data_IF_450691223561
#
_entry.id   IF_450691223561
#
_cell.length_a   1.000
_cell.length_b   1.000
_cell.length_c   1.000
_cell.angle_alpha   90.00
_cell.angle_beta   90.00
_cell.angle_gamma   90.00
#
_symmetry.space_group_name_H-M   'P 1'
#
loop_
_entity.id
_entity.type
_entity.pdbx_description
1 polymer ?
#
# COMPACT_ATOMS: atom_id res chain seq x y z
N UNK A 1 22.49 -9.41 12.74
CA UNK A 1 21.61 -9.04 11.84
C UNK A 1 20.04 -8.09 12.12
N UNK A 2 20.55 -7.00 11.39
CA UNK A 2 19.22 -5.99 11.75
C UNK A 2 17.98 -6.18 11.07
N UNK A 3 16.72 -5.38 11.57
CA UNK A 3 15.88 -5.49 10.19
C UNK A 3 15.22 -4.10 10.83
N UNK A 4 14.52 -3.80 9.54
CA UNK A 4 14.72 -2.06 9.41
C UNK A 4 13.29 -2.23 9.75
N UNK A 5 12.67 -1.12 10.12
CA UNK A 5 10.86 -0.99 9.89
C UNK A 5 10.89 0.41 9.31
N UNK A 6 9.70 0.59 8.52
CA UNK A 6 9.35 1.92 8.23
C UNK A 6 8.12 2.16 8.20
N UNK A 7 7.60 3.56 9.12
CA UNK A 7 5.78 3.44 9.37
C UNK A 7 5.75 4.84 7.77
N UNK A 8 4.91 4.34 6.84
CA UNK A 8 4.33 5.55 5.62
C UNK A 8 3.06 6.51 6.13
N UNK A 9 2.60 7.04 5.04
CA UNK A 9 1.57 8.02 5.22
C UNK A 9 1.88 8.13 3.66
N UNK A 10 0.73 7.90 2.68
CA UNK A 10 0.85 7.92 1.41
C UNK A 10 -0.13 9.28 1.06
N UNK A 11 -0.24 10.05 0.78
CA UNK A 11 -1.33 11.18 0.41
C UNK A 11 -2.00 10.62 -0.24
N UNK A 12 -3.37 11.25 0.11
CA UNK A 12 -4.90 11.27 -0.77
C UNK A 12 -4.37 11.42 -2.18
N UNK A 13 -4.21 12.92 -2.14
CA UNK A 13 -3.80 12.65 -4.11
C UNK A 13 -2.50 11.90 -4.69
N UNK A 14 -3.11 11.66 -5.82
CA UNK A 14 -1.98 10.78 -6.61
C UNK A 14 -1.01 11.27 -6.61
N UNK A 15 -0.88 12.62 -7.72
CA UNK A 15 0.23 12.88 -7.62
C UNK A 15 1.41 13.51 -6.67
N UNK A 16 1.22 13.88 -5.55
CA UNK A 16 1.60 13.96 -4.44
C UNK A 16 2.30 12.78 -3.83
N UNK A 17 1.53 11.58 -3.78
CA UNK A 17 1.87 10.50 -3.57
C UNK A 17 3.06 9.94 -4.36
N UNK A 18 2.87 10.10 -5.63
CA UNK A 18 4.38 9.45 -5.98
C UNK A 18 5.99 9.59 -5.71
N UNK A 19 5.96 10.42 -4.16
CA UNK A 19 7.34 11.06 -3.61
C UNK A 19 7.41 9.70 -2.79
N UNK A 20 6.57 9.44 -2.23
CA UNK A 20 6.45 8.08 -1.30
C UNK A 20 6.62 6.89 -2.37
N UNK A 21 6.09 6.74 -3.75
CA UNK A 21 6.91 5.58 -4.48
C UNK A 21 8.60 5.46 -4.24
N UNK A 22 9.27 7.12 -5.07
CA UNK A 22 10.36 7.02 -5.40
C UNK A 22 11.20 7.37 -3.96
N UNK A 23 10.72 7.25 -2.94
CA UNK A 23 11.42 7.26 -1.89
C UNK A 23 11.61 5.33 -1.01
N UNK A 24 10.32 4.82 -1.34
CA UNK A 24 10.26 3.24 -0.97
C UNK A 24 11.33 2.95 -2.13
N UNK A 25 12.10 3.10 -3.46
CA UNK A 25 12.26 2.85 -3.88
C UNK A 25 13.47 2.90 -3.75
N UNK A 26 14.14 4.10 -3.12
CA UNK A 26 15.37 4.65 -2.98
C UNK A 26 15.92 4.16 -1.47
N UNK A 27 14.89 3.82 -0.73
CA UNK A 27 15.00 3.34 0.77
C UNK A 27 15.68 1.38 0.28
N UNK A 28 14.70 1.28 -0.54
CA UNK A 28 14.64 -0.74 -0.62
C UNK A 28 16.46 -0.71 -1.60
N UNK A 29 17.39 -0.10 -2.29
CA UNK A 29 18.15 0.10 -2.89
C UNK A 29 19.43 0.45 -1.44
N UNK A 30 18.87 1.24 -0.66
CA UNK A 30 19.98 1.89 0.44
C UNK A 30 20.11 0.60 1.33
N UNK A 31 19.01 -0.29 1.93
CA UNK A 31 18.29 -1.04 2.77
C UNK A 31 18.59 -2.43 2.24
N UNK A 32 19.10 -2.95 1.29
CA UNK A 32 19.07 -4.32 0.63
C UNK A 32 19.92 -5.42 1.41
N UNK A 33 21.08 -4.56 2.30
CA UNK A 33 21.81 -5.77 3.02
C UNK A 33 21.10 -6.20 4.56
N UNK A 34 19.73 -5.88 4.80
CA UNK A 34 19.31 -6.00 5.75
C UNK A 34 17.72 -6.61 5.60
N UNK A 35 17.01 -7.38 5.96
CA UNK A 35 15.54 -7.00 5.35
C UNK A 35 14.96 -5.94 6.19
N UNK A 36 13.84 -5.51 5.15
CA UNK A 36 13.13 -4.11 5.46
C UNK A 36 11.69 -4.68 5.24
N UNK A 37 10.58 -3.91 6.49
CA UNK A 37 9.30 -4.40 6.55
C UNK A 37 8.94 -2.77 6.09
N UNK A 38 7.97 -1.78 5.37
CA UNK A 38 7.55 -1.45 5.50
C UNK A 38 5.55 -1.28 5.60
N UNK A 39 5.34 -0.22 6.88
CA UNK A 39 3.75 -0.43 7.43
C UNK A 39 3.31 0.91 7.21
N UNK A 40 1.81 1.03 6.72
CA UNK A 40 1.14 2.23 7.08
C UNK A 40 -0.12 2.38 6.14
N UNK A 41 -0.84 3.63 6.34
CA UNK A 41 -1.38 3.84 5.19
C UNK A 41 -0.92 4.56 3.46
N UNK A 42 -1.14 3.39 2.58
CA UNK A 42 -0.53 3.79 1.38
C UNK A 42 -1.40 4.43 0.70
N UNK A 43 -2.54 4.90 1.19
CA UNK A 43 -3.86 5.92 0.55
C UNK A 43 -4.65 5.08 -1.30
N UNK A 44 -4.07 3.71 -0.88
CA UNK A 44 -4.53 3.44 -2.56
C UNK A 44 -4.65 1.68 -2.35
N UNK A 45 -5.86 1.22 -2.91
CA UNK A 45 -5.71 -0.49 -2.68
C UNK A 45 -4.66 -0.65 -3.86
N UNK A 46 -4.23 -2.20 -3.56
CA UNK A 46 -3.24 -2.90 -4.41
C UNK A 46 -3.94 -3.41 -6.14
N UNK A 47 -5.21 -3.45 -5.20
CA UNK A 47 -6.28 -4.38 -6.65
C UNK A 47 -7.78 -4.36 -6.43
N UNK A 48 -8.17 -4.29 -7.68
CA UNK A 48 -9.90 -3.75 -8.04
C UNK A 48 -10.56 -4.69 -6.09
N UNK A 49 -10.03 -6.26 -6.10
CA UNK A 49 -10.57 -6.90 -5.09
C UNK A 49 -10.95 -6.14 -3.53
N UNK A 50 -9.92 -5.22 -3.57
CA UNK A 50 -10.09 -4.60 -1.70
C UNK A 50 -10.70 -3.61 -2.02
N UNK A 51 -11.36 -3.27 -2.44
CA UNK A 51 -12.46 -2.56 -2.88
C UNK A 51 -13.99 -2.76 -2.70
N UNK A 52 -14.73 -2.73 -2.23
CA UNK A 52 -16.29 -3.80 -2.25
C UNK A 52 -17.39 -3.05 -3.31
N UNK A 53 -16.97 -1.69 -3.70
CA UNK A 53 -18.31 -0.86 -4.87
C UNK A 53 -17.67 -0.97 -6.20
N UNK A 54 -16.40 -1.51 -6.07
CA UNK A 54 -15.56 -1.63 -7.88
C UNK A 54 -14.25 -2.23 -8.08
N UNK A 55 -14.68 -3.12 -8.84
CA UNK A 55 -13.41 -3.71 -9.50
C UNK A 55 -12.41 -3.37 -10.51
N UNK A 56 -12.59 -2.05 -10.62
CA UNK A 56 -12.06 -0.89 -11.96
C UNK A 56 -10.47 -1.03 -11.66
N UNK A 57 -9.70 -1.34 -12.11
CA UNK A 57 -8.28 -1.53 -12.07
C UNK A 57 -8.19 0.46 -12.61
N UNK A 58 -7.54 1.13 -11.67
CA UNK A 58 -6.92 2.14 -11.78
C UNK A 58 -5.48 2.65 -12.03
N UNK A 59 -5.11 3.99 -12.42
CA UNK A 59 -4.06 4.14 -13.05
C UNK A 59 -2.78 4.21 -11.21
N UNK A 60 -3.50 4.67 -10.22
CA UNK A 60 -2.95 4.52 -9.21
C UNK A 60 -2.72 2.98 -8.89
N UNK A 61 -3.28 2.35 -9.02
CA UNK A 61 -3.45 0.59 -8.29
C UNK A 61 -1.65 0.29 -9.16
N UNK A 62 -2.03 0.94 -10.43
CA UNK A 62 -0.48 0.10 -11.42
C UNK A 62 0.73 0.98 -10.61
N UNK A 63 0.37 2.18 -10.78
CA UNK A 63 1.31 2.76 -10.20
C UNK A 63 2.35 2.51 -8.98
N UNK A 64 1.53 1.99 -7.96
CA UNK A 64 1.83 1.62 -6.53
C UNK A 64 2.14 0.01 -6.84
N UNK A 65 1.68 -0.59 -7.85
CA UNK A 65 2.08 -2.39 -8.01
C UNK A 65 3.86 -2.29 -8.55
N UNK A 66 3.89 -0.99 -9.79
CA UNK A 66 5.13 -1.08 -9.59
C UNK A 66 6.11 -0.36 -8.96
N UNK A 67 5.84 0.66 -8.30
CA UNK A 67 6.79 0.44 -7.33
C UNK A 67 6.86 -0.66 -6.24
N UNK A 68 6.24 -1.21 -5.82
CA UNK A 68 6.95 -2.55 -5.02
C UNK A 68 7.15 -3.47 -5.98
N UNK A 69 6.82 -4.03 -6.89
CA UNK A 69 7.52 -4.82 -7.88
C UNK A 69 9.16 -4.07 -8.08
N UNK A 70 9.60 -2.62 -8.12
CA UNK A 70 10.80 -1.93 -8.19
C UNK A 70 11.64 -2.09 -7.25
N UNK A 71 10.71 -1.93 -5.58
CA UNK A 71 11.53 -2.33 -4.58
C UNK A 71 11.74 -3.84 -4.09
N UNK A 72 11.36 -4.65 -4.67
CA UNK A 72 10.70 -5.98 -4.31
C UNK A 72 10.59 -6.41 -3.10
N UNK A 73 9.22 -5.05 -2.85
CA UNK A 73 8.51 -5.49 -1.74
C UNK A 73 7.09 -6.44 -2.07
N UNK A 74 6.88 -7.49 -1.07
CA UNK A 74 5.30 -8.11 -1.22
C UNK A 74 5.01 -7.74 -0.04
N UNK A 75 3.12 -8.02 -0.33
CA UNK A 75 2.20 -8.14 0.51
C UNK A 75 2.02 -9.13 2.02
N UNK A 76 2.66 -8.38 2.91
CA UNK A 76 2.49 -9.62 4.27
C UNK A 76 1.38 -9.95 4.23
N UNK A 77 0.99 -11.28 4.71
CA UNK A 77 0.23 -11.92 4.73
C UNK A 77 -1.03 -11.39 5.71
N UNK A 78 -2.38 -10.95 6.09
CA UNK A 78 -3.05 -10.60 7.47
C UNK A 78 -3.81 -11.28 7.29
N UNK A 79 -4.21 -11.74 8.85
CA UNK A 79 -5.51 -12.34 9.07
C UNK A 79 -6.72 -11.22 10.01
N UNK A 80 -7.55 -11.87 9.82
CA UNK A 80 -9.17 -10.53 10.78
C UNK A 80 -9.55 -9.72 9.82
N UNK A 81 -9.82 -9.01 9.91
CA UNK A 81 -10.05 -7.79 9.38
C UNK A 81 -9.51 -7.02 7.89
N UNK A 82 -10.03 -7.73 6.59
CA UNK A 82 -9.47 -7.46 5.45
C UNK A 82 -9.49 -5.86 4.52
N UNK A 83 -10.79 -5.31 5.29
CA UNK A 83 -10.72 -3.60 4.76
C UNK A 83 -10.38 -3.14 6.09
N UNK A 84 -9.59 -1.39 6.06
CA UNK A 84 -8.24 -1.06 6.84
C UNK A 84 -9.43 -0.05 7.11
N UNK A 85 -10.57 0.94 5.74
CA UNK A 85 -11.10 1.94 5.80
C UNK A 85 -12.32 2.06 5.11
N UNK A 86 -13.21 2.92 5.44
CA UNK A 86 -14.63 2.61 5.54
C UNK A 86 -14.85 4.03 5.53
N UNK A 87 -16.16 4.44 4.67
CA UNK A 87 -16.27 5.87 4.42
C UNK A 87 -17.55 6.15 5.18
N UNK A 88 -18.12 4.77 6.66
CA UNK A 88 -18.93 5.04 7.31
C UNK A 88 -19.79 5.05 7.30
N UNK A 89 -20.44 4.95 5.60
CA UNK A 89 -21.92 5.02 5.47
C UNK A 89 -22.42 3.37 5.47
N UNK A 90 -23.66 3.35 5.30
CA UNK A 90 -24.51 2.35 5.57
C UNK A 90 -25.47 2.12 4.24
N UNK A 91 -25.85 0.80 4.33
CA UNK A 91 -26.42 0.61 2.74
C UNK A 91 -25.81 0.48 2.03
N UNK A 92 -26.64 0.80 0.44
CA UNK A 92 -25.86 0.48 -1.51
C UNK A 92 -24.62 1.76 -1.25
N UNK A 93 -24.33 2.57 -0.17
CA UNK A 93 -23.44 3.70 -0.30
C UNK A 93 -22.17 3.24 0.87
N UNK A 94 -22.44 2.01 1.07
CA UNK A 94 -21.11 1.66 2.09
C UNK A 94 -19.92 1.63 1.23
N UNK A 95 -18.75 1.95 1.24
CA UNK A 95 -17.25 1.51 0.45
C UNK A 95 -16.42 1.36 1.82
N UNK A 96 -16.06 0.41 1.66
CA UNK A 96 -14.69 -0.41 2.51
C UNK A 96 -13.36 -0.60 1.41
N UNK A 97 -12.15 -0.37 1.79
CA UNK A 97 -11.20 -0.13 1.37
C UNK A 97 -9.79 -0.88 2.10
N UNK A 98 -9.16 -1.48 1.43
CA UNK A 98 -7.93 -2.43 1.82
C UNK A 98 -6.74 -1.05 1.46
N UNK A 99 -6.53 -0.35 2.71
CA UNK A 99 -5.08 0.72 2.22
C UNK A 99 -4.33 0.86 2.88
N UNK A 100 -3.99 0.15 4.35
CA UNK A 100 -3.07 0.20 5.03
C UNK A 100 -2.75 -1.40 4.65
N UNK A 101 -1.04 -1.62 4.48
CA UNK A 101 -0.34 -2.64 4.48
C UNK A 101 0.84 -2.56 5.31
N UNK A 102 1.17 -3.83 5.00
CA UNK A 102 2.71 -4.79 5.71
C UNK A 102 3.03 -5.04 4.45
N UNK A 103 4.81 -4.18 4.40
CA UNK A 103 5.24 -5.01 3.14
C UNK A 103 6.81 -5.48 3.77
N UNK A 104 7.20 -6.03 2.36
CA UNK A 104 8.51 -6.93 3.18
C UNK A 104 9.27 -7.45 1.83
N UNK A 105 10.58 -7.64 2.88
CA UNK A 105 11.36 -8.40 1.08
C UNK A 105 11.88 -9.53 2.00
#
# INVERSE_FOLDING_TARGET
MCVRISFVYGMCDRSTRQYLWNDLIHCADQFRPDPWVVMGDFNVTRYGSEHTSSRTITKAMQDFNKALTSAELEDLTSSGLHYTWSNTRTGTEAIAKKLDKALGN
#
